data_IF_490428853609
#
_entry.id   IF_490428853609
#
_cell.length_a   1.000
_cell.length_b   1.000
_cell.length_c   1.000
_cell.angle_alpha   90.00
_cell.angle_beta   90.00
_cell.angle_gamma   90.00
#
_symmetry.space_group_name_H-M   'P 1'
#
loop_
_entity.id
_entity.type
_entity.pdbx_description
1 polymer ?
#
# COMPACT_ATOMS: atom_id res chain seq x y z
N UNK A 1 -20.97 -16.08 -23.61
CA UNK A 1 -20.66 -15.54 -22.15
C UNK A 1 -19.25 -15.83 -21.60
N UNK A 2 -18.31 -14.66 -21.57
CA UNK A 2 -16.94 -15.12 -21.20
C UNK A 2 -16.34 -16.26 -19.95
N UNK A 3 -15.35 -15.92 -20.03
CA UNK A 3 -15.17 -17.13 -18.48
C UNK A 3 -15.59 -16.26 -17.32
N UNK A 4 -15.19 -14.48 -17.40
CA UNK A 4 -14.72 -13.61 -16.42
C UNK A 4 -16.15 -13.34 -16.25
N UNK A 5 -17.27 -13.04 -17.36
CA UNK A 5 -18.58 -13.05 -16.82
C UNK A 5 -19.63 -14.48 -15.73
N UNK A 6 -19.38 -15.54 -16.19
CA UNK A 6 -19.11 -16.61 -15.35
C UNK A 6 -18.85 -16.10 -13.99
N UNK A 7 -17.21 -15.73 -13.66
CA UNK A 7 -16.91 -15.60 -12.76
C UNK A 7 -17.64 -14.36 -11.64
N UNK A 8 -17.97 -13.14 -12.60
CA UNK A 8 -18.69 -11.86 -12.44
C UNK A 8 -19.74 -12.32 -11.45
N UNK A 9 -20.41 -13.53 -11.47
CA UNK A 9 -21.72 -14.03 -10.97
C UNK A 9 -21.50 -14.16 -9.64
N UNK A 10 -20.77 -14.56 -8.91
CA UNK A 10 -20.07 -14.98 -7.66
C UNK A 10 -19.57 -13.89 -6.94
N UNK A 11 -18.61 -12.65 -8.00
CA UNK A 11 -18.50 -12.04 -7.49
C UNK A 11 -19.05 -10.27 -6.93
N UNK A 12 -20.49 -10.33 -7.51
CA UNK A 12 -21.32 -9.27 -7.68
C UNK A 12 -21.55 -9.27 -6.25
N UNK A 13 -22.36 -10.54 -5.81
CA UNK A 13 -22.74 -10.05 -4.09
C UNK A 13 -20.93 -9.26 -3.14
N UNK A 14 -20.86 -9.39 -3.29
CA UNK A 14 -19.59 -9.26 -2.45
C UNK A 14 -19.49 -7.15 -3.05
N UNK A 15 -19.84 -6.74 -3.78
CA UNK A 15 -19.46 -5.34 -4.13
C UNK A 15 -20.60 -5.01 -2.94
N UNK A 16 -20.24 -3.75 -2.75
CA UNK A 16 -21.06 -2.66 -1.16
C UNK A 16 -21.14 -3.75 -0.20
N UNK A 17 -20.24 -4.77 -0.07
CA UNK A 17 -19.86 -5.56 1.24
C UNK A 17 -19.02 -4.48 1.99
N UNK A 18 -19.38 -3.67 3.07
CA UNK A 18 -18.21 -3.55 4.25
C UNK A 18 -18.31 -4.18 5.61
N UNK A 19 -16.80 -3.99 5.87
CA UNK A 19 -16.52 -4.60 7.18
C UNK A 19 -15.66 -3.83 8.13
N UNK A 20 -16.57 -3.70 9.56
CA UNK A 20 -16.05 -2.85 10.44
C UNK A 20 -14.59 -3.37 11.21
N UNK A 21 -13.49 -2.64 11.02
CA UNK A 21 -12.29 -3.44 12.41
C UNK A 21 -12.29 -2.35 13.25
N UNK A 22 -12.48 -2.52 14.64
CA UNK A 22 -11.79 -1.58 15.88
C UNK A 22 -10.61 -1.49 15.78
N UNK A 23 -9.99 -0.32 16.63
CA UNK A 23 -8.87 -0.54 16.82
C UNK A 23 -9.00 0.39 18.04
N UNK A 24 -7.87 0.53 19.28
CA UNK A 24 -7.62 1.19 20.06
C UNK A 24 -6.56 2.16 19.71
N UNK A 25 -5.86 2.44 18.50
CA UNK A 25 -4.73 2.92 18.06
C UNK A 25 -3.83 3.17 19.19
N UNK A 26 -3.32 1.90 19.46
CA UNK A 26 -2.76 1.61 20.48
C UNK A 26 -1.52 2.15 20.66
N UNK A 27 -1.19 3.11 22.01
CA UNK A 27 0.42 3.95 22.18
C UNK A 27 1.20 3.10 21.40
N UNK A 28 1.35 1.61 22.15
CA UNK A 28 2.87 1.07 21.78
C UNK A 28 3.12 0.39 20.32
N UNK A 29 2.39 0.28 19.84
CA UNK A 29 1.97 0.57 18.13
C UNK A 29 2.43 1.58 17.58
N UNK A 30 1.66 2.81 17.83
CA UNK A 30 2.30 4.05 17.46
C UNK A 30 3.48 4.16 17.91
N UNK A 31 4.07 3.79 19.12
CA UNK A 31 5.57 4.29 19.25
C UNK A 31 6.65 3.12 18.34
N UNK A 32 5.98 1.96 18.28
CA UNK A 32 6.77 0.98 17.21
C UNK A 32 6.72 1.44 16.33
N UNK A 33 6.00 2.25 15.59
CA UNK A 33 6.02 2.92 14.07
C UNK A 33 6.87 4.49 14.32
N UNK A 34 6.98 4.84 14.97
CA UNK A 34 7.91 6.12 15.02
C UNK A 34 9.10 5.40 15.30
N UNK A 35 9.46 4.22 16.04
CA UNK A 35 11.15 4.10 16.16
C UNK A 35 11.34 3.28 14.36
N UNK A 36 10.64 2.75 13.87
CA UNK A 36 10.60 2.60 12.45
C UNK A 36 10.95 3.41 11.46
N UNK A 37 10.57 4.51 11.75
CA UNK A 37 10.76 5.41 10.89
C UNK A 37 11.50 6.61 11.56
N UNK A 38 13.19 6.45 12.17
CA UNK A 38 13.55 7.07 12.81
C UNK A 38 13.09 7.98 13.72
N UNK A 39 11.57 8.37 14.23
CA UNK A 39 10.92 9.10 14.78
C UNK A 39 11.31 8.90 16.18
N UNK A 40 11.52 9.91 17.29
CA UNK A 40 11.40 9.60 18.41
C UNK A 40 9.79 8.98 18.79
N UNK A 41 10.30 8.05 19.73
CA UNK A 41 8.90 7.52 20.31
C UNK A 41 8.36 7.92 21.53
N UNK A 42 9.31 8.31 22.64
CA UNK A 42 8.76 9.44 23.08
C UNK A 42 7.73 10.67 22.82
N UNK A 43 7.90 11.26 22.00
CA UNK A 43 7.41 12.26 21.50
C UNK A 43 5.91 11.99 21.39
N UNK A 44 5.15 10.49 21.74
CA UNK A 44 4.16 10.16 21.40
C UNK A 44 3.44 9.41 22.65
N UNK A 45 2.48 10.68 22.87
CA UNK A 45 1.30 10.12 23.94
C UNK A 45 -0.04 9.53 23.88
N UNK A 46 -0.45 9.55 24.64
CA UNK A 46 -2.04 9.21 24.76
C UNK A 46 -2.40 11.22 24.15
N UNK A 47 -3.76 10.89 23.30
CA UNK A 47 -3.79 12.32 22.49
C UNK A 47 -2.93 12.93 21.71
N UNK A 48 -1.87 12.20 21.10
CA UNK A 48 -0.98 12.72 20.19
C UNK A 48 -1.85 12.57 18.99
N UNK A 49 -1.66 13.81 17.97
CA UNK A 49 -2.09 13.36 16.59
C UNK A 49 -0.69 12.37 16.07
N UNK A 50 -0.87 11.82 15.11
CA UNK A 50 -0.51 11.26 13.97
C UNK A 50 -0.22 11.72 13.09
N UNK A 51 1.13 11.53 12.07
CA UNK A 51 1.00 12.19 10.81
C UNK A 51 0.05 11.46 10.06
N UNK A 52 -0.41 12.18 8.76
CA UNK A 52 -1.79 12.02 8.48
C UNK A 52 -2.14 11.16 7.45
N UNK A 53 -0.66 10.22 6.79
CA UNK A 53 -0.83 8.93 6.13
C UNK A 53 -0.49 7.44 7.57
N UNK A 54 -0.78 7.75 8.60
CA UNK A 54 -0.61 6.77 9.68
C UNK A 54 -1.52 5.95 9.55
N UNK A 55 -3.01 6.04 8.84
CA UNK A 55 -3.82 5.62 9.06
C UNK A 55 -3.44 4.61 8.72
N UNK A 56 -3.04 3.84 7.66
CA UNK A 56 -2.24 2.62 6.86
C UNK A 56 -1.93 1.42 8.22
N UNK A 57 -1.57 1.88 9.50
CA UNK A 57 -1.41 1.15 10.71
C UNK A 57 -2.42 0.59 11.35
N UNK A 58 -3.81 1.53 11.37
CA UNK A 58 -4.98 1.23 11.65
C UNK A 58 -6.16 0.17 10.98
N UNK A 59 -6.27 -0.69 12.13
CA UNK A 59 -7.61 -1.73 11.80
C UNK A 59 -7.20 -2.76 10.77
N UNK A 60 -6.02 -3.77 10.84
CA UNK A 60 -4.91 -4.28 10.33
C UNK A 60 -6.03 -5.42 10.49
N UNK A 61 -5.95 -6.20 8.92
CA UNK A 61 -6.91 -7.24 9.45
C UNK A 61 -6.28 -8.45 10.23
N UNK A 62 -7.17 -9.38 11.00
CA UNK A 62 -6.61 -10.25 12.50
C UNK A 62 -7.80 -11.47 12.09
N UNK A 63 -6.59 -12.32 11.04
CA UNK A 63 -7.34 -13.38 10.28
C UNK A 63 -6.55 -14.66 10.57
N UNK A 64 -7.19 -15.68 10.88
CA UNK A 64 -6.71 -16.83 11.83
C UNK A 64 -5.12 -17.40 11.13
N UNK A 65 -4.72 -17.89 11.71
CA UNK A 65 -3.49 -18.78 10.96
C UNK A 65 -3.64 -19.97 10.15
N UNK A 66 -4.82 -20.94 10.02
CA UNK A 66 -5.44 -21.21 9.29
C UNK A 66 -6.58 -20.83 8.21
N UNK A 67 -6.44 -19.77 8.25
CA UNK A 67 -7.00 -18.95 7.17
C UNK A 67 -6.29 -18.17 6.44
N UNK A 68 -5.11 -18.71 6.14
CA UNK A 68 -4.28 -18.17 5.79
C UNK A 68 -3.78 -19.21 4.30
N UNK A 69 -3.19 -18.16 3.49
CA UNK A 69 -3.13 -19.17 2.21
C UNK A 69 -1.54 -19.68 1.93
N UNK A 70 -1.12 -20.06 1.39
CA UNK A 70 0.49 -20.81 0.65
C UNK A 70 1.11 -19.19 1.18
N UNK A 71 0.80 -18.72 -0.06
CA UNK A 71 1.15 -16.66 0.44
C UNK A 71 1.45 -16.60 1.48
N UNK A 72 0.73 -16.34 2.50
CA UNK A 72 1.06 -15.99 3.39
C UNK A 72 -0.61 -14.76 3.48
N UNK A 73 -1.23 -14.18 2.32
CA UNK A 73 -2.56 -13.62 2.77
C UNK A 73 -3.28 -14.60 3.26
N UNK A 74 -4.09 -13.69 3.90
CA UNK A 74 -5.68 -14.66 3.88
C UNK A 74 -6.48 -15.47 3.17
N UNK A 75 -6.81 -16.24 2.74
CA UNK A 75 -7.91 -16.86 1.87
C UNK A 75 -8.74 -16.60 1.30
N UNK A 76 -9.05 -16.52 -0.38
CA UNK A 76 -10.10 -16.22 -1.23
C UNK A 76 -11.28 -16.56 -0.11
N UNK A 77 -12.08 -15.28 0.06
CA UNK A 77 -13.53 -15.48 0.64
C UNK A 77 -13.22 -15.35 1.91
N UNK A 78 -12.29 -15.26 2.64
CA UNK A 78 -12.28 -15.09 4.13
C UNK A 78 -12.79 -13.21 4.34
N UNK A 79 -11.47 -12.22 3.92
CA UNK A 79 -11.81 -10.96 4.10
C UNK A 79 -11.42 -10.23 2.67
N UNK A 80 -11.22 -10.68 1.36
CA UNK A 80 -11.77 -10.09 -0.10
C UNK A 80 -12.93 -11.19 -0.92
N UNK A 81 -12.68 -11.03 -2.02
CA UNK A 81 -14.03 -11.40 -3.10
C UNK A 81 -12.69 -12.68 -3.02
N UNK A 82 -13.31 -14.07 -3.48
CA UNK A 82 -13.01 -15.33 -4.12
C UNK A 82 -12.50 -15.14 -5.68
N UNK A 83 -11.68 -13.87 -6.11
CA UNK A 83 -11.22 -13.82 -7.38
C UNK A 83 -10.59 -15.11 -8.02
N UNK A 84 -10.95 -15.45 -8.90
CA UNK A 84 -10.37 -16.70 -9.78
C UNK A 84 -9.32 -16.78 -10.28
N UNK A 85 -8.23 -15.36 -9.58
CA UNK A 85 -7.03 -15.45 -10.49
C UNK A 85 -5.69 -15.85 -9.19
N UNK A 86 -4.71 -16.14 -9.05
CA UNK A 86 -3.74 -16.54 -8.14
C UNK A 86 -2.83 -15.15 -7.48
N UNK A 87 -2.44 -14.37 -8.22
CA UNK A 87 -1.69 -13.53 -8.22
C UNK A 87 -2.51 -11.99 -8.16
N UNK A 88 -1.80 -11.35 -7.20
CA UNK A 88 -2.23 -10.21 -6.23
C UNK A 88 -1.14 -9.13 -6.44
N UNK A 89 -1.68 -8.21 -6.93
CA UNK A 89 -0.63 -7.02 -6.91
C UNK A 89 -1.41 -5.46 -6.77
N UNK A 90 -0.64 -4.91 -5.79
CA UNK A 90 -1.13 -3.28 -5.56
C UNK A 90 -0.65 -2.42 -6.91
N UNK A 91 -1.65 -1.59 -7.40
CA UNK A 91 -1.60 -1.19 -8.46
C UNK A 91 -1.45 0.52 -8.16
N UNK A 92 -2.41 0.73 -7.10
CA UNK A 92 -2.53 2.24 -6.37
C UNK A 92 -3.52 2.95 -5.50
N UNK A 93 -3.59 4.09 -4.92
CA UNK A 93 -4.50 4.37 -4.29
C UNK A 93 -4.77 5.90 -4.38
N UNK A 94 -6.09 6.57 -4.13
CA UNK A 94 -6.73 7.69 -4.03
C UNK A 94 -6.93 8.17 -2.62
N UNK A 95 -6.07 8.75 -1.85
CA UNK A 95 -6.12 9.09 -0.38
C UNK A 95 -7.21 10.78 -0.63
N UNK A 96 -7.82 10.67 0.43
CA UNK A 96 -8.79 11.87 0.94
C UNK A 96 -7.88 12.27 2.54
N UNK A 97 -7.56 13.05 2.62
CA UNK A 97 -7.22 13.04 4.28
C UNK A 97 -8.28 14.19 4.89
N UNK A 98 -8.65 13.83 6.37
CA UNK A 98 -10.08 14.98 6.33
C UNK A 98 -9.86 15.62 8.16
N UNK A 99 -8.83 14.70 8.55
CA UNK A 99 -8.35 14.66 9.88
C UNK A 99 -7.40 13.88 10.32
N UNK A 100 -6.90 13.61 11.76
CA UNK A 100 -5.28 13.00 12.17
C UNK A 100 -5.75 12.26 13.17
N UNK A 101 -5.38 10.65 12.83
CA UNK A 101 -5.25 9.84 14.16
C UNK A 101 -5.26 10.49 15.38
N UNK A 102 -5.65 9.97 16.62
CA UNK A 102 -5.04 10.22 17.28
C UNK A 102 -4.41 9.14 18.67
N UNK A 103 -3.56 9.12 19.22
CA UNK A 103 -2.84 7.51 19.78
C UNK A 103 -3.97 7.74 20.93
N UNK A 104 -4.30 6.51 21.16
CA UNK A 104 -4.77 6.01 21.96
C UNK A 104 -6.05 6.56 22.64
N UNK A 105 -6.55 6.47 21.81
CA UNK A 105 -8.56 6.91 21.05
C UNK A 105 -8.77 5.78 20.34
N UNK A 106 -10.21 5.11 20.19
CA UNK A 106 -10.74 3.80 20.00
C UNK A 106 -11.44 5.24 18.52
N UNK A 107 -10.56 3.96 16.99
CA UNK A 107 -10.71 4.25 15.70
C UNK A 107 -11.89 3.36 14.71
N UNK A 108 -12.36 2.87 14.16
CA UNK A 108 -12.99 2.24 13.72
C UNK A 108 -12.76 2.43 11.86
N UNK A 109 -12.43 1.28 11.07
CA UNK A 109 -11.83 1.09 10.11
C UNK A 109 -12.89 0.55 9.05
N UNK A 110 -13.96 0.84 8.48
CA UNK A 110 -14.75 0.27 7.79
C UNK A 110 -13.77 0.06 5.60
N UNK A 111 -14.04 -1.13 6.10
CA UNK A 111 -13.07 -1.48 4.44
C UNK A 111 -14.83 -2.15 3.68
N UNK A 112 -15.01 -1.77 2.70
CA UNK A 112 -15.71 -1.74 1.76
C UNK A 112 -15.01 -2.40 0.17
N UNK A 113 -16.01 -3.65 -0.01
CA UNK A 113 -15.54 -3.90 -1.64
C UNK A 113 -16.26 -3.00 -2.64
N UNK A 114 -15.68 -1.70 -3.10
CA UNK A 114 -16.42 -0.78 -3.23
C UNK A 114 -16.31 -1.53 -5.02
N UNK A 115 -15.55 -1.62 -6.18
CA UNK A 115 -15.87 -2.26 -7.25
C UNK A 115 -15.15 -3.59 -7.59
N UNK A 116 -15.21 -4.33 -8.33
CA UNK A 116 -14.89 -5.38 -8.91
C UNK A 116 -15.23 -5.50 -10.66
N UNK A 117 -14.07 -5.24 -11.29
CA UNK A 117 -13.75 -4.68 -13.03
C UNK A 117 -13.15 -5.76 -13.45
N UNK A 118 -13.44 -6.90 -14.56
CA UNK A 118 -12.69 -7.62 -15.16
C UNK A 118 -12.61 -6.74 -16.64
N UNK A 119 -11.24 -6.91 -17.00
CA UNK A 119 -10.58 -6.01 -17.98
C UNK A 119 -9.67 -7.30 -19.16
N UNK A 120 -10.02 -7.12 -20.10
CA UNK A 120 -9.15 -7.99 -21.03
C UNK A 120 -7.94 -7.24 -22.01
N UNK A 121 -6.89 -7.39 -22.17
CA UNK A 121 -5.94 -6.56 -22.99
C UNK A 121 -4.79 -7.50 -23.11
N UNK A 122 -3.89 -7.11 -24.08
CA UNK A 122 -2.38 -8.04 -24.61
C UNK A 122 -1.76 -8.51 -23.95
N UNK A 123 -1.73 -7.78 -22.59
CA UNK A 123 -1.39 -8.49 -20.58
C UNK A 123 -2.29 -9.51 -20.55
N UNK A 124 -3.24 -10.03 -21.43
CA UNK A 124 -4.28 -11.15 -20.82
C UNK A 124 -5.38 -10.66 -19.69
N UNK A 125 -6.32 -11.14 -19.69
CA UNK A 125 -7.47 -11.07 -18.16
C UNK A 125 -6.66 -10.58 -16.96
N UNK A 126 -7.32 -9.66 -16.57
CA UNK A 126 -7.13 -9.50 -15.18
C UNK A 126 -8.40 -8.97 -14.32
N UNK A 127 -8.78 -8.98 -13.29
CA UNK A 127 -10.03 -8.13 -12.80
C UNK A 127 -8.86 -6.96 -11.96
N UNK A 128 -9.60 -5.93 -11.67
CA UNK A 128 -9.11 -5.08 -10.70
C UNK A 128 -10.06 -4.88 -9.62
N UNK A 129 -9.56 -4.77 -8.31
CA UNK A 129 -10.94 -4.85 -7.37
C UNK A 129 -10.16 -3.28 -6.60
N UNK A 130 -11.00 -2.98 -6.32
CA UNK A 130 -11.35 -1.50 -5.68
C UNK A 130 -11.67 -1.81 -3.99
N UNK A 131 -10.85 -1.65 -3.25
CA UNK A 131 -11.19 -1.38 -1.77
C UNK A 131 -11.41 0.22 -1.42
N UNK A 132 -12.57 0.49 -0.88
CA UNK A 132 -12.17 1.98 -0.03
C UNK A 132 -12.67 1.65 1.22
N UNK A 133 -11.45 1.88 2.00
CA UNK A 133 -11.26 1.91 3.40
C UNK A 133 -11.65 4.13 3.70
N UNK A 134 -12.53 3.65 5.06
CA UNK A 134 -13.61 4.86 5.51
C UNK A 134 -12.45 4.38 7.21
N UNK A 135 -11.92 5.37 7.67
CA UNK A 135 -11.37 5.29 8.87
C UNK A 135 -12.05 7.04 9.79
N UNK A 136 -12.46 5.98 11.13
CA UNK A 136 -13.83 6.91 11.61
C UNK A 136 -13.00 6.84 12.91
N UNK A 137 -12.81 8.49 13.86
CA UNK A 137 -12.21 8.44 15.26
C UNK A 137 -13.15 9.27 15.56
N UNK A 138 -13.73 9.48 16.90
CA UNK A 138 -14.54 10.34 17.72
C UNK A 138 -15.84 10.76 16.67
N UNK A 139 -16.38 10.10 16.50
CA UNK A 139 -17.33 10.17 15.13
C UNK A 139 -16.89 11.27 14.03
N UNK A 140 -16.11 11.34 13.94
CA UNK A 140 -15.44 12.47 12.61
C UNK A 140 -14.56 11.16 11.36
N UNK A 141 -15.09 11.09 10.17
CA UNK A 141 -14.10 10.68 9.32
C UNK A 141 -12.61 11.22 9.16
N UNK A 142 -11.58 10.49 9.40
CA UNK A 142 -10.25 11.40 9.54
C UNK A 142 -9.44 11.25 8.31
N UNK A 143 -9.77 9.82 7.56
CA UNK A 143 -9.51 9.56 5.72
C UNK A 143 -10.26 8.42 5.31
N UNK A 144 -10.51 8.65 3.45
CA UNK A 144 -11.12 7.43 2.71
C UNK A 144 -9.58 7.20 1.97
N UNK A 145 -9.75 5.77 1.91
CA UNK A 145 -8.65 5.09 0.82
C UNK A 145 -9.13 4.54 0.36
N UNK A 146 -8.55 4.36 -0.93
CA UNK A 146 -9.62 3.48 -2.16
C UNK A 146 -8.22 3.04 -2.67
N UNK A 147 -7.53 1.47 -2.16
CA UNK A 147 -6.87 1.01 -2.58
C UNK A 147 -7.39 0.11 -4.20
N UNK A 148 -6.62 0.00 -4.88
CA UNK A 148 -6.98 -0.76 -6.37
C UNK A 148 -5.90 -2.11 -6.27
N UNK A 149 -6.27 -3.19 -6.46
CA UNK A 149 -5.36 -4.42 -6.83
C UNK A 149 -5.48 -5.17 -8.14
N UNK A 150 -5.38 -5.44 -8.34
CA UNK A 150 -4.86 -6.09 -9.81
C UNK A 150 -4.31 -7.70 -9.89
N UNK A 151 -5.90 -8.32 -9.84
CA UNK A 151 -5.43 -10.19 -9.55
C UNK A 151 -5.13 -10.39 -11.28
N UNK A 152 -4.14 -11.27 -11.68
CA UNK A 152 -4.38 -12.28 -12.28
C UNK A 152 -3.38 -13.43 -12.66
N UNK A 153 -3.31 -13.92 -13.66
CA UNK A 153 -3.17 -15.83 -14.17
C UNK A 153 -1.53 -15.71 -13.18
N UNK A 154 -1.29 -16.68 -12.65
CA UNK A 154 0.30 -17.55 -12.22
C UNK A 154 0.80 -17.07 -13.70
N UNK A 155 2.04 -16.83 -13.05
CA UNK A 155 3.34 -17.51 -14.17
C UNK A 155 3.14 -18.68 -14.15
N UNK A 156 3.89 -19.32 -15.51
CA UNK A 156 4.20 -20.79 -15.52
C UNK A 156 5.54 -21.06 -15.03
N UNK A 157 5.25 -22.37 -14.17
CA UNK A 157 6.38 -22.74 -13.80
C UNK A 157 8.02 -22.81 -14.12
N UNK A 158 9.05 -22.24 -13.76
CA UNK A 158 10.18 -21.88 -14.55
C UNK A 158 10.32 -20.60 -15.85
N UNK A 159 9.12 -20.16 -15.83
CA UNK A 159 9.34 -18.31 -16.48
C UNK A 159 9.34 -17.24 -15.32
N UNK A 160 10.14 -16.63 -15.60
CA UNK A 160 10.29 -15.16 -14.91
C UNK A 160 8.84 -14.75 -15.08
N UNK A 161 9.01 -13.93 -14.04
CA UNK A 161 7.56 -12.70 -14.32
C UNK A 161 8.05 -12.09 -14.92
N UNK A 162 7.45 -11.31 -16.03
CA UNK A 162 7.91 -10.50 -17.14
C UNK A 162 7.95 -9.25 -16.07
N UNK A 163 8.79 -8.63 -16.30
CA UNK A 163 8.94 -7.30 -15.25
C UNK A 163 8.13 -6.57 -16.33
N UNK A 164 7.72 -5.27 -15.74
CA UNK A 164 7.26 -4.18 -16.71
C UNK A 164 8.13 -3.79 -17.05
N UNK A 165 8.30 -3.09 -18.30
CA UNK A 165 9.20 -2.26 -18.81
C UNK A 165 9.94 -1.38 -18.23
N UNK A 166 11.08 -1.53 -17.81
CA UNK A 166 11.97 -0.78 -16.75
C UNK A 166 12.03 0.26 -17.99
N UNK A 167 11.17 1.80 -17.11
CA UNK A 167 11.35 3.17 -17.22
C UNK A 167 12.28 4.26 -16.82
N UNK A 168 12.80 4.96 -17.26
CA UNK A 168 13.59 5.73 -16.48
C UNK A 168 12.61 6.79 -16.28
N UNK A 169 13.12 7.18 -14.58
CA UNK A 169 12.62 8.03 -13.66
C UNK A 169 13.30 9.51 -14.09
N UNK A 170 12.59 10.66 -14.38
CA UNK A 170 12.79 11.98 -14.70
C UNK A 170 13.93 12.41 -13.62
N UNK A 171 14.76 13.33 -14.25
CA UNK A 171 15.93 13.02 -13.68
C UNK A 171 15.98 14.70 -13.22
N UNK A 172 14.88 15.76 -13.91
CA UNK A 172 14.85 17.23 -13.34
C UNK A 172 13.62 17.44 -12.12
N UNK A 173 14.45 17.35 -10.64
CA UNK A 173 13.86 17.34 -9.74
C UNK A 173 13.94 18.56 -8.96
N UNK A 174 13.42 19.00 -7.72
CA UNK A 174 14.20 20.35 -7.11
C UNK A 174 14.62 19.40 -6.10
N UNK A 175 14.33 18.49 -5.46
CA UNK A 175 14.58 17.75 -4.21
C UNK A 175 14.80 16.80 -4.52
N UNK A 176 15.51 15.58 -3.58
CA UNK A 176 15.74 14.03 -3.59
C UNK A 176 15.70 13.99 -2.22
N UNK A 177 15.18 12.60 -1.93
CA UNK A 177 15.60 12.13 -0.44
C UNK A 177 15.80 9.87 -0.63
N UNK A 178 16.79 9.96 -0.23
CA UNK A 178 17.03 8.69 -0.19
C UNK A 178 17.30 7.80 1.41
N UNK A 179 16.78 6.40 0.78
CA UNK A 179 16.55 5.59 2.03
C UNK A 179 16.77 4.43 1.40
N UNK A 180 17.67 3.41 2.74
CA UNK A 180 17.60 2.07 2.19
C UNK A 180 16.75 1.30 2.78
N UNK A 181 16.37 0.32 1.95
CA UNK A 181 15.57 -0.63 1.87
C UNK A 181 16.06 -2.12 2.36
N UNK A 182 16.54 -1.76 3.57
CA UNK A 182 16.93 -2.85 4.49
C UNK A 182 15.80 -4.13 4.66
N UNK A 183 16.42 -5.54 4.85
CA UNK A 183 15.52 -6.12 5.47
C UNK A 183 14.68 -5.94 6.68
N UNK A 184 15.47 -5.25 7.53
CA UNK A 184 14.97 -4.59 9.07
C UNK A 184 13.70 -4.37 8.95
N UNK A 185 13.94 -2.91 8.08
CA UNK A 185 12.88 -1.72 7.63
C UNK A 185 11.87 -2.64 6.91
N UNK A 186 12.13 -3.72 6.00
CA UNK A 186 10.51 -4.54 5.30
C UNK A 186 9.88 -5.17 6.16
N UNK A 187 10.78 -5.93 6.99
CA UNK A 187 10.39 -6.77 8.10
C UNK A 187 9.06 -5.84 9.01
N UNK A 188 10.19 -4.84 9.78
CA UNK A 188 9.06 -3.72 10.70
C UNK A 188 8.04 -3.45 10.00
N UNK A 189 7.74 -2.95 8.86
CA UNK A 189 6.61 -2.32 7.71
C UNK A 189 5.84 -3.37 7.82
N UNK A 190 6.01 -4.47 7.42
CA UNK A 190 5.19 -6.05 7.45
C UNK A 190 4.57 -6.04 8.51
N UNK A 191 5.40 -5.80 10.08
CA UNK A 191 4.83 -6.35 11.29
C UNK A 191 3.50 -5.07 11.67
N UNK A 192 3.98 -4.01 11.10
CA UNK A 192 2.80 -2.63 11.46
C UNK A 192 1.83 -2.73 11.00
N UNK A 193 1.49 -3.72 9.45
CA UNK A 193 1.24 -3.40 8.85
C UNK A 193 0.50 -4.80 9.07
N UNK A 194 0.72 -5.51 9.47
CA UNK A 194 0.16 -7.09 9.84
C UNK A 194 0.39 -8.21 8.38
N UNK A 195 1.39 -7.88 7.34
CA UNK A 195 1.35 -8.22 5.93
C UNK A 195 2.44 -9.02 6.19
N UNK A 196 1.57 -10.70 6.39
CA UNK A 196 2.04 -11.77 6.06
C UNK A 196 2.58 -12.57 4.61
N UNK A 197 2.57 -11.47 3.55
CA UNK A 197 2.89 -11.99 2.07
C UNK A 197 3.98 -12.38 2.09
N UNK A 198 4.47 -14.01 1.85
CA UNK A 198 6.06 -14.11 1.45
C UNK A 198 6.84 -13.37 0.79
N UNK A 199 6.51 -12.79 -0.06
CA UNK A 199 7.55 -12.25 -0.98
C UNK A 199 8.26 -10.90 -0.14
N UNK A 200 7.78 -10.82 0.91
CA UNK A 200 8.55 -9.64 1.68
C UNK A 200 9.66 -9.97 2.68
N UNK A 201 9.55 -11.46 2.83
CA UNK A 201 10.64 -12.35 3.84
C UNK A 201 11.23 -13.68 3.34
N UNK A 202 10.44 -14.50 2.12
CA UNK A 202 10.84 -15.68 2.08
C UNK A 202 11.72 -15.63 0.53
N UNK A 203 13.12 -15.28 0.91
CA UNK A 203 13.42 -15.53 -0.24
C UNK A 203 13.47 -16.81 -1.42
N UNK A 204 13.32 -18.10 -0.79
CA UNK A 204 13.10 -19.00 -1.45
C UNK A 204 11.76 -19.14 -2.27
N UNK A 205 10.64 -18.91 -1.44
CA UNK A 205 8.82 -19.00 -2.58
C UNK A 205 9.31 -17.55 -3.56
N UNK A 206 9.58 -16.67 -2.55
CA UNK A 206 9.44 -15.43 -3.91
C UNK A 206 10.48 -15.85 -4.96
N UNK A 207 11.52 -16.57 -4.88
CA UNK A 207 12.11 -17.05 -6.65
C UNK A 207 11.55 -18.01 -7.42
N UNK A 208 11.30 -19.31 -6.30
CA UNK A 208 10.51 -20.13 -6.88
C UNK A 208 9.21 -20.12 -7.49
N UNK A 209 8.27 -19.61 -6.34
CA UNK A 209 6.70 -19.53 -6.73
C UNK A 209 6.69 -18.40 -7.26
N UNK A 210 7.07 -17.34 -7.44
CA UNK A 210 6.67 -15.96 -7.51
C UNK A 210 7.59 -15.46 -9.18
N UNK A 211 8.50 -15.98 -9.21
CA UNK A 211 9.99 -15.78 -10.03
C UNK A 211 10.37 -14.44 -10.21
N UNK A 212 10.57 -13.44 -8.99
CA UNK A 212 11.05 -12.70 -8.69
C UNK A 212 12.76 -12.58 -8.66
N UNK A 213 13.34 -12.03 -9.11
CA UNK A 213 14.88 -12.02 -8.40
C UNK A 213 15.43 -12.28 -7.13
N UNK A 214 14.66 -11.15 -6.22
CA UNK A 214 15.13 -10.94 -4.87
C UNK A 214 13.75 -10.86 -4.19
N UNK A 215 13.69 -10.69 -2.43
CA UNK A 215 12.77 -10.21 -1.96
C UNK A 215 11.95 -9.06 -2.41
N UNK A 216 10.57 -8.52 -2.23
CA UNK A 216 10.07 -7.67 -2.97
C UNK A 216 9.75 -6.58 -1.81
N UNK A 217 10.50 -5.07 -1.70
CA UNK A 217 10.00 -4.07 -0.88
C UNK A 217 8.64 -4.53 -0.87
N UNK A 218 8.10 -3.91 0.40
CA UNK A 218 6.60 -4.01 0.48
C UNK A 218 6.31 -2.20 -0.19
N UNK A 219 4.89 -2.86 -1.13
CA UNK A 219 4.44 -1.77 -1.81
C UNK A 219 3.87 -0.38 -1.35
N UNK A 220 3.90 -0.77 0.35
CA UNK A 220 3.13 0.30 1.28
C UNK A 220 4.20 0.75 1.76
N UNK A 221 5.38 0.35 2.04
CA UNK A 221 6.67 1.16 2.54
C UNK A 221 7.21 1.87 1.53
N UNK A 222 7.16 1.60 0.58
CA UNK A 222 6.91 2.57 -0.69
C UNK A 222 6.25 4.24 -0.54
N UNK A 223 5.17 3.91 -0.87
CA UNK A 223 4.38 4.91 -0.68
C UNK A 223 4.51 5.62 0.74
N UNK A 224 4.70 4.82 1.33
CA UNK A 224 4.74 5.76 2.99
C UNK A 224 5.98 7.11 2.90
N UNK A 225 7.33 6.02 2.64
CA UNK A 225 8.77 6.51 2.33
C UNK A 225 8.49 7.79 1.46
N UNK A 226 7.20 7.68 0.35
CA UNK A 226 7.18 9.24 -0.46
C UNK A 226 6.23 10.22 0.41
N UNK A 227 5.41 9.66 0.77
CA UNK A 227 4.87 10.67 1.79
C UNK A 227 5.17 11.62 2.78
N UNK A 228 6.49 10.24 3.51
CA UNK A 228 7.05 10.99 4.81
C UNK A 228 8.32 12.05 3.92
N UNK A 229 9.11 11.55 2.60
CA UNK A 229 9.53 12.63 1.79
C UNK A 229 9.02 13.90 1.44
N UNK A 230 7.28 13.76 1.10
CA UNK A 230 7.01 14.64 0.43
C UNK A 230 6.74 15.98 1.44
N UNK A 231 6.06 15.39 3.22
CA UNK A 231 6.05 16.36 4.20
C UNK A 231 7.17 16.84 4.69
N UNK A 232 8.31 16.71 4.42
CA UNK A 232 9.75 17.36 4.40
C UNK A 232 9.70 18.36 3.74
N UNK A 233 9.56 18.64 2.28
CA UNK A 233 9.59 19.48 1.70
C UNK A 233 8.33 20.54 1.56
N UNK A 234 7.28 19.75 1.65
CA UNK A 234 6.14 20.26 1.32
C UNK A 234 5.18 21.82 2.88
N UNK A 235 4.70 22.68 1.97
CA UNK A 235 3.71 23.58 2.86
C UNK A 235 2.28 23.42 2.94
N UNK A 236 1.84 23.57 4.25
CA UNK A 236 0.67 23.46 4.41
C UNK A 236 0.28 21.85 4.99
N UNK A 237 -1.14 21.87 4.91
CA UNK A 237 -1.54 20.28 5.84
C UNK A 237 -2.12 19.61 4.51
N UNK A 238 -1.73 18.31 5.09
CA UNK A 238 -2.13 17.31 3.31
C UNK A 238 -3.51 16.92 3.45
N UNK A 239 -4.36 17.11 2.60
CA UNK A 239 -5.55 16.75 2.45
C UNK A 239 -5.74 15.35 1.24
N UNK A 240 -5.22 15.15 0.97
CA UNK A 240 -5.00 14.10 -0.13
C UNK A 240 -3.56 13.81 -0.83
N UNK A 241 -3.99 12.86 -1.73
CA UNK A 241 -3.31 12.12 -3.13
C UNK A 241 -3.43 11.17 -3.65
N UNK A 242 -3.04 10.58 -4.62
CA UNK A 242 -3.32 9.80 -5.27
C UNK A 242 -1.26 9.23 -5.52
N UNK A 243 -1.63 7.91 -5.56
CA UNK A 243 -0.13 7.25 -6.11
C UNK A 243 -0.37 5.80 -6.94
N UNK A 244 0.47 5.90 -8.19
CA UNK A 244 0.72 4.52 -8.84
C UNK A 244 1.85 3.95 -8.45
N UNK A 245 1.89 2.64 -8.59
CA UNK A 245 3.13 1.89 -8.53
C UNK A 245 3.28 1.31 -9.90
N UNK A 246 4.53 1.28 -10.40
CA UNK A 246 4.68 1.17 -11.82
C UNK A 246 6.05 0.38 -11.77
N UNK A 247 7.17 -0.18 -10.87
CA UNK A 247 7.89 -1.25 -11.00
C UNK A 247 8.86 -1.69 -9.62
N UNK A 248 8.26 -2.62 -9.14
CA UNK A 248 9.00 -3.36 -7.96
C UNK A 248 10.49 -2.99 -7.48
N UNK A 249 10.64 -2.70 -6.09
CA UNK A 249 11.76 -2.27 -5.69
C UNK A 249 12.04 -2.80 -4.27
N UNK A 250 13.26 -3.72 -5.24
CA UNK A 250 13.87 -4.76 -4.26
C UNK A 250 14.59 -4.40 -2.67
N UNK A 251 14.30 -5.49 -1.49
CA UNK A 251 14.67 -5.43 -0.81
C UNK A 251 16.37 -5.62 -0.76
N UNK A 252 17.33 -4.60 0.11
CA UNK A 252 18.55 -4.76 -0.26
C UNK A 252 19.22 -3.56 -1.65
N UNK A 253 18.27 -2.58 -1.55
CA UNK A 253 18.39 -1.63 -2.79
C UNK A 253 18.13 -0.37 -1.92
N UNK A 254 17.98 0.54 -2.72
CA UNK A 254 17.26 2.01 -2.28
C UNK A 254 16.10 2.64 -2.70
N UNK A 255 15.15 3.27 -2.27
CA UNK A 255 14.17 4.06 -3.28
C UNK A 255 14.73 5.79 -3.23
N UNK A 256 15.15 6.21 -4.00
CA UNK A 256 15.33 7.64 -4.35
C UNK A 256 13.63 8.35 -4.50
N UNK A 257 13.52 9.03 -3.42
CA UNK A 257 12.17 10.08 -3.86
C UNK A 257 12.68 11.16 -4.50
N UNK A 258 12.44 11.79 -5.61
CA UNK A 258 12.26 12.93 -5.79
C UNK A 258 11.02 13.58 -6.39
N UNK A 259 11.48 14.79 -6.19
CA UNK A 259 9.70 16.20 -6.25
C UNK A 259 10.20 17.23 -6.88
N UNK A 260 9.52 17.98 -7.08
CA UNK A 260 9.04 18.95 -8.05
C UNK A 260 8.88 20.06 -7.18
N UNK A 261 9.00 21.32 -6.86
CA UNK A 261 8.41 22.43 -6.40
C UNK A 261 6.92 22.71 -6.10
N UNK A 262 6.82 22.67 -4.72
CA UNK A 262 5.39 22.64 -4.29
C UNK A 262 4.27 23.80 -5.19
N UNK A 263 3.33 24.18 -5.63
CA UNK A 263 2.71 25.08 -6.33
C UNK A 263 1.45 24.85 -6.56
N UNK A 264 0.85 26.15 -6.03
CA UNK A 264 -0.81 26.06 -5.84
C UNK A 264 -1.37 25.11 -4.45
N UNK A 265 -0.52 24.48 -3.59
CA UNK A 265 -1.14 23.56 -2.74
C UNK A 265 -1.03 22.10 -3.30
N UNK A 266 -0.22 22.01 -4.42
CA UNK A 266 0.07 21.07 -4.79
C UNK A 266 1.39 20.54 -5.60
N UNK A 267 1.99 18.95 -4.94
CA UNK A 267 3.35 18.89 -5.27
C UNK A 267 3.03 17.13 -5.84
N UNK A 268 4.23 17.48 -7.07
CA UNK A 268 4.30 16.53 -7.95
C UNK A 268 5.75 15.46 -7.23
N UNK A 269 5.20 13.64 -6.84
CA UNK A 269 6.96 13.18 -6.96
C UNK A 269 6.66 12.14 -7.66
N UNK A 270 8.06 11.34 -7.67
CA UNK A 270 8.84 9.79 -7.70
C UNK A 270 9.30 9.39 -7.27
N UNK A 271 9.42 7.96 -7.55
CA UNK A 271 10.13 6.64 -6.79
C UNK A 271 11.14 6.86 -7.83
N UNK A 272 12.47 6.33 -7.65
CA UNK A 272 13.12 5.95 -8.68
C UNK A 272 13.84 4.64 -7.63
N UNK A 273 14.58 3.50 -8.55
CA UNK A 273 15.76 3.06 -7.68
C UNK A 273 17.15 3.16 -8.00
N UNK A 274 18.07 2.54 -7.82
CA UNK A 274 19.43 2.38 -7.48
C UNK A 274 19.96 2.87 -8.74
N UNK A 275 19.36 2.36 -10.29
CA UNK A 275 19.72 2.42 -11.59
C UNK A 275 19.02 3.59 -11.88
N UNK A 276 18.07 4.49 -11.22
CA UNK A 276 17.42 5.32 -11.69
C UNK A 276 15.83 4.81 -12.43
N UNK A 277 15.28 3.57 -12.61
CA UNK A 277 13.93 3.49 -13.06
C UNK A 277 13.04 3.94 -12.17
N UNK A 278 11.58 3.88 -12.68
CA UNK A 278 10.69 4.54 -12.15
C UNK A 278 10.23 3.80 -11.27
N UNK A 279 10.00 3.58 -9.94
CA UNK A 279 9.06 2.72 -9.24
C UNK A 279 7.76 2.92 -8.41
N UNK A 280 7.54 4.14 -8.68
CA UNK A 280 6.35 4.67 -8.63
C UNK A 280 6.45 6.11 -8.59
N UNK A 281 4.81 6.76 -8.57
CA UNK A 281 4.30 8.17 -8.68
C UNK A 281 2.95 8.70 -7.63
N UNK A 282 3.45 10.03 -7.92
CA UNK A 282 2.16 10.87 -6.41
C UNK A 282 2.21 11.93 -6.60
N UNK A 283 1.16 12.26 -6.63
CA UNK A 283 0.81 13.23 -6.71
C UNK A 283 -0.39 14.00 -5.38
N UNK A 284 -0.02 15.02 -4.34
CA UNK A 284 -0.29 15.24 -3.57
C UNK A 284 -0.91 16.86 -2.97
N UNK A 285 -1.76 17.17 -2.51
CA UNK A 285 -2.28 17.95 -2.38
C UNK A 285 -2.61 18.30 -0.79
N UNK A 286 -2.37 19.90 -0.53
CA UNK A 286 -1.92 20.70 0.48
C UNK A 286 -3.35 21.87 0.75
N UNK A 287 -4.21 22.25 1.63
CA UNK A 287 -4.48 23.19 1.61
C UNK A 287 -3.35 24.75 3.03
N UNK A 288 -3.49 25.48 2.63
CA UNK A 288 -3.08 26.51 3.14
C UNK A 288 -2.98 26.68 4.81
#
# INVERSE_FOLDING_TARGET
>A
MSWMDEAMKDLRPWIGQVRAVEDDVGLMAVRRAAGAFDLDPEKFSRGTELPPHWFTFIGVETVRQSELGPDGHAKKGVVLPPIPMPRRMGAGRRVKVMGLLRAGEPAVKKAEVANIVPKSGRSGDIFVLTMRNTYEQGGKVIAVDEADAIYRQAVPAGQKTTATVATPARADHAWSERTELTNTLNFRFSSLTWNAHRIHYDGDYTRSEEGYPALVSNGGLSMHLMVDAALKHAKGTLTGYTTRLVHPLWVGDLIEVRGEEQKDGKLRIWAADKNGVLCGEMDLEFAK
#
